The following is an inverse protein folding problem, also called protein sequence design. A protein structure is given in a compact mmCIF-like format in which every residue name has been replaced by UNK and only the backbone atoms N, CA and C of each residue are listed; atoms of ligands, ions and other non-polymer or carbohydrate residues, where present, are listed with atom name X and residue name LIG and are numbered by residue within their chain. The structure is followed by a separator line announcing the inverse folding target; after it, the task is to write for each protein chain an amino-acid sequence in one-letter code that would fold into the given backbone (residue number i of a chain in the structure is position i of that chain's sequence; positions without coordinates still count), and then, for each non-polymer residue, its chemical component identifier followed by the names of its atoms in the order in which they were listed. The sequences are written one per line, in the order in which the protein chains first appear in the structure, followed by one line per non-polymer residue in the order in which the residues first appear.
data_IF_329686407751
#
_entry.id   IF_329686407751
#
_cell.length_a   1.000
_cell.length_b   1.000
_cell.length_c   1.000
_cell.angle_alpha   90.00
_cell.angle_beta   90.00
_cell.angle_gamma   90.00
#
_symmetry.space_group_name_H-M   'P 1'
#
loop_
_entity.id
_entity.type
_entity.pdbx_description
1 polymer ?
#
# COMPACT_ATOMS: atom_id res chain seq x y z
N UNK A 1 0.96 -7.25 -2.95
CA UNK A 1 1.24 -8.78 -2.80
C UNK A 1 2.70 -8.61 -1.82
N UNK A 2 2.51 -9.67 -0.87
CA UNK A 2 3.74 -9.99 -0.51
C UNK A 2 4.13 -11.38 -0.77
N UNK A 3 5.00 -11.59 -1.15
CA UNK A 3 5.83 -13.07 -1.07
C UNK A 3 6.40 -13.76 0.22
N UNK A 4 6.26 -14.61 0.62
CA UNK A 4 7.08 -15.45 1.87
C UNK A 4 7.72 -16.82 1.06
N UNK A 5 8.75 -17.36 1.34
CA UNK A 5 9.63 -18.81 1.28
C UNK A 5 8.58 -19.82 2.08
N UNK A 6 8.06 -20.65 1.58
CA UNK A 6 7.44 -22.07 1.98
C UNK A 6 9.28 -22.79 1.27
N UNK A 7 8.95 -24.08 2.01
CA UNK A 7 9.84 -25.35 1.62
C UNK A 7 9.96 -25.52 0.32
N UNK A 8 8.78 -26.12 -0.51
CA UNK A 8 9.21 -25.86 -2.01
C UNK A 8 8.27 -25.68 -3.02
N UNK A 9 7.75 -24.04 -2.02
CA UNK A 9 6.75 -23.39 -2.59
C UNK A 9 7.36 -21.82 -2.29
N UNK A 10 6.18 -20.73 -3.32
CA UNK A 10 6.59 -19.44 -2.56
C UNK A 10 4.98 -19.20 -2.48
N UNK A 11 4.79 -18.71 -1.20
CA UNK A 11 3.30 -17.75 -0.82
C UNK A 11 3.43 -16.35 -1.41
N UNK A 12 2.11 -16.34 -2.39
CA UNK A 12 1.77 -15.12 -2.79
C UNK A 12 0.61 -14.53 -1.90
N UNK A 13 1.07 -13.68 -0.71
CA UNK A 13 -0.41 -13.05 -0.08
C UNK A 13 -0.85 -11.63 -0.87
N UNK A 14 -2.26 -11.74 -1.18
CA UNK A 14 -2.39 -10.94 -1.83
C UNK A 14 -4.31 -10.58 -1.27
N UNK A 15 -4.80 -9.86 -0.89
CA UNK A 15 -6.04 -9.57 -0.63
C UNK A 15 -7.23 -10.03 -0.96
N UNK A 16 -8.08 -10.96 -0.47
CA UNK A 16 -8.91 -11.86 -1.15
C UNK A 16 -9.92 -11.28 -2.73
N UNK A 17 -10.72 -10.65 -1.86
CA UNK A 17 -11.10 -9.98 -3.68
C UNK A 17 -10.21 -9.67 -4.96
N UNK A 18 -8.38 -10.01 -4.70
CA UNK A 18 -7.48 -10.12 -5.85
C UNK A 18 -7.33 -10.98 -6.65
N UNK A 19 -7.21 -12.13 -5.73
CA UNK A 19 -7.13 -13.26 -5.37
C UNK A 19 -7.25 -13.95 -6.82
N UNK A 20 -8.06 -14.17 -7.35
CA UNK A 20 -9.00 -14.75 -8.54
C UNK A 20 -8.37 -14.33 -9.81
N UNK A 21 -8.49 -12.85 -9.88
CA UNK A 21 -7.86 -12.07 -11.01
C UNK A 21 -6.39 -12.05 -11.25
N UNK A 22 -5.72 -12.15 -10.07
CA UNK A 22 -4.14 -12.69 -10.04
C UNK A 22 -3.49 -13.90 -10.64
N UNK A 23 -4.25 -15.13 -10.20
CA UNK A 23 -4.12 -16.26 -10.58
C UNK A 23 -4.52 -16.17 -12.13
N UNK A 24 -5.41 -15.53 -12.51
CA UNK A 24 -6.00 -15.55 -14.23
C UNK A 24 -4.53 -14.65 -15.05
N UNK A 25 -4.21 -13.59 -14.33
CA UNK A 25 -3.41 -12.68 -14.72
C UNK A 25 -1.72 -13.37 -14.87
N UNK A 26 -1.49 -14.16 -13.77
CA UNK A 26 -0.43 -15.03 -13.78
C UNK A 26 0.05 -16.07 -14.62
N UNK A 27 -1.78 -16.85 -14.83
CA UNK A 27 -1.54 -17.94 -15.30
C UNK A 27 -1.40 -17.75 -17.04
N UNK A 28 -1.75 -16.41 -17.57
CA UNK A 28 -1.41 -15.88 -18.98
C UNK A 28 0.35 -16.17 -19.02
N UNK A 29 0.50 -15.50 -18.41
CA UNK A 29 2.33 -15.08 -18.17
C UNK A 29 2.73 -16.07 -17.74
N UNK A 30 2.48 -17.60 -17.29
CA UNK A 30 3.52 -19.19 -16.92
C UNK A 30 3.82 -19.26 -17.88
N UNK A 31 2.98 -19.73 -19.07
CA UNK A 31 3.36 -19.84 -20.38
C UNK A 31 3.97 -21.76 -20.09
N UNK A 32 4.86 -22.03 -20.71
CA UNK A 32 5.31 -23.41 -20.46
C UNK A 32 6.70 -23.02 -19.20
N UNK A 33 6.47 -22.24 -18.49
CA UNK A 33 7.03 -22.68 -17.02
C UNK A 33 6.40 -23.83 -15.97
N UNK A 34 7.68 -24.89 -15.50
CA UNK A 34 6.88 -26.04 -14.67
C UNK A 34 6.50 -25.07 -13.27
N UNK A 35 5.47 -24.90 -13.37
CA UNK A 35 4.78 -23.98 -11.29
C UNK A 35 3.30 -23.99 -11.69
N UNK A 36 3.20 -24.55 -10.41
CA UNK A 36 1.32 -24.54 -10.83
C UNK A 36 0.83 -23.26 -9.77
N UNK A 37 -0.05 -23.12 -9.68
CA UNK A 37 -0.68 -21.87 -8.76
C UNK A 37 -1.92 -22.37 -8.61
N UNK A 38 -2.31 -22.50 -7.25
CA UNK A 38 -3.56 -22.38 -6.54
C UNK A 38 -3.29 -21.72 -5.25
N UNK A 39 -4.79 -21.49 -4.91
CA UNK A 39 -5.31 -20.96 -3.35
C UNK A 39 -4.82 -22.14 -2.38
N UNK A 40 -3.98 -21.30 -1.22
CA UNK A 40 -4.06 -22.13 -0.15
C UNK A 40 -5.08 -21.92 0.74
N UNK A 41 -5.67 -22.92 1.64
CA UNK A 41 -6.00 -22.96 2.85
C UNK A 41 -5.45 -22.14 3.90
N UNK A 42 -4.17 -21.31 3.94
CA UNK A 42 -3.99 -20.67 5.23
C UNK A 42 -4.03 -19.61 5.44
N UNK A 43 -4.20 -18.67 6.31
CA UNK A 43 -4.63 -17.72 7.11
C UNK A 43 -3.62 -16.70 7.47
N UNK A 44 -3.67 -15.42 6.85
CA UNK A 44 -2.42 -14.34 7.09
C UNK A 44 -3.11 -13.88 8.68
N UNK A 45 -2.18 -14.31 9.82
CA UNK A 45 -1.93 -13.36 11.24
C UNK A 45 -1.23 -12.55 11.21
N UNK A 46 -1.36 -11.78 11.84
CA UNK A 46 -0.61 -10.38 11.92
C UNK A 46 -0.89 -9.78 13.23
N UNK A 47 0.17 -9.29 13.70
CA UNK A 47 0.01 -8.53 15.61
C UNK A 47 1.86 -7.81 15.43
N UNK A 48 1.13 -6.51 16.42
CA UNK A 48 2.14 -5.69 16.97
C UNK A 48 3.31 -5.66 18.05
N UNK A 49 2.95 -7.56 18.75
CA UNK A 49 3.40 -7.23 19.98
C UNK A 49 4.93 -7.83 19.54
N UNK A 50 5.72 -8.94 20.52
CA UNK A 50 6.88 -9.81 19.50
C UNK A 50 6.12 -10.85 18.84
N UNK A 51 7.36 -11.11 18.13
CA UNK A 51 7.42 -12.16 16.99
C UNK A 51 7.15 -13.34 17.40
N UNK A 52 5.96 -14.20 16.99
CA UNK A 52 6.36 -15.63 17.32
C UNK A 52 7.37 -16.60 16.36
N UNK A 53 8.08 -17.79 16.80
CA UNK A 53 8.75 -18.48 16.08
C UNK A 53 8.70 -18.27 14.96
N UNK A 54 7.40 -18.74 13.93
CA UNK A 54 7.04 -19.12 13.42
C UNK A 54 6.93 -17.08 12.39
N UNK A 55 6.56 -16.40 12.80
CA UNK A 55 6.74 -15.31 12.64
C UNK A 55 8.10 -14.26 12.01
N UNK A 56 7.66 -13.41 10.98
CA UNK A 56 8.65 -12.57 10.59
C UNK A 56 8.17 -11.20 10.28
N UNK A 57 8.85 -10.19 10.55
CA UNK A 57 8.73 -8.93 10.49
C UNK A 57 7.79 -8.46 9.21
N UNK A 58 7.01 -7.51 9.18
CA UNK A 58 6.75 -6.61 8.22
C UNK A 58 7.28 -6.20 6.98
N UNK A 59 7.37 -6.84 5.89
CA UNK A 59 8.80 -6.02 4.82
C UNK A 59 8.47 -4.71 4.28
N UNK A 60 7.07 -3.98 4.92
CA UNK A 60 6.88 -2.87 4.72
C UNK A 60 7.92 -1.79 5.34
N UNK A 61 7.36 -2.14 6.53
CA UNK A 61 7.90 -1.01 8.00
C UNK A 61 7.67 -2.06 9.23
N UNK A 62 8.76 -1.78 9.84
CA UNK A 62 9.25 -2.88 11.26
C UNK A 62 7.68 -2.84 12.00
N UNK A 63 7.31 -1.06 12.00
CA UNK A 63 6.47 -0.75 12.45
C UNK A 63 4.96 -1.22 12.83
N UNK A 64 5.22 -1.88 11.76
CA UNK A 64 3.81 -2.63 11.11
C UNK A 64 3.85 -4.48 11.93
N UNK A 65 4.85 -4.43 12.71
CA UNK A 65 4.99 -5.60 13.28
C UNK A 65 5.39 -6.83 12.62
N UNK A 66 4.71 -7.87 13.01
CA UNK A 66 5.23 -9.32 12.44
C UNK A 66 3.93 -10.12 11.14
N UNK A 67 3.98 -10.66 10.85
CA UNK A 67 3.22 -11.67 9.63
C UNK A 67 3.70 -13.20 9.94
N UNK A 68 2.51 -13.95 9.65
CA UNK A 68 2.49 -15.46 9.84
C UNK A 68 1.57 -15.99 8.77
N UNK A 69 1.36 -17.07 8.66
CA UNK A 69 0.30 -17.95 7.78
C UNK A 69 -0.01 -19.10 8.73
N UNK A 70 -1.34 -19.51 8.78
CA UNK A 70 -1.38 -20.62 9.62
C UNK A 70 -2.63 -21.20 9.15
N UNK A 71 -2.80 -22.57 9.16
CA UNK A 71 -3.93 -22.97 9.20
C UNK A 71 -5.40 -22.88 9.88
N UNK A 72 -5.59 -22.17 10.71
CA UNK A 72 -6.51 -21.43 11.72
C UNK A 72 -6.27 -19.83 11.64
N UNK A 73 -7.72 -19.44 11.12
CA UNK A 73 -7.99 -17.69 11.27
C UNK A 73 -7.36 -17.54 12.82
N UNK A 74 -6.85 -16.33 12.00
CA UNK A 74 -6.62 -15.24 13.54
C UNK A 74 -7.53 -15.15 14.42
N UNK A 75 -7.89 -15.52 15.34
CA UNK A 75 -8.58 -14.79 16.76
C UNK A 75 -7.93 -13.30 17.36
N UNK A 76 -8.81 -12.78 17.72
CA UNK A 76 -8.54 -11.75 18.89
C UNK A 76 -7.80 -10.44 18.02
N UNK A 77 -7.60 -10.75 16.81
CA UNK A 77 -7.25 -9.21 16.19
C UNK A 77 -7.79 -8.20 16.35
N UNK A 78 -7.64 -7.28 17.57
CA UNK A 78 -8.75 -5.76 17.85
C UNK A 78 -7.53 -4.83 17.58
N UNK A 79 -6.59 -4.94 16.71
CA UNK A 79 -5.58 -3.69 16.28
C UNK A 79 -6.29 -3.21 15.12
N UNK A 80 -6.66 -1.84 15.86
CA UNK A 80 -6.83 -0.58 14.04
C UNK A 80 -5.40 -0.66 13.31
N UNK A 81 -5.95 -1.58 12.21
CA UNK A 81 -5.01 -1.81 10.95
C UNK A 81 -4.82 -0.01 10.05
N UNK A 82 -6.38 0.48 9.99
CA UNK A 82 -6.14 1.62 9.45
C UNK A 82 -5.71 2.97 10.12
N UNK A 83 -5.50 2.99 11.56
CA UNK A 83 -5.04 4.19 12.02
C UNK A 83 -3.36 3.52 11.75
N UNK A 84 -2.57 2.18 11.52
CA UNK A 84 -1.34 1.63 11.59
C UNK A 84 -0.97 2.14 10.50
N UNK A 85 -1.56 1.65 9.22
CA UNK A 85 -1.40 2.25 7.65
C UNK A 85 -1.04 3.41 7.37
N UNK A 86 -2.27 4.44 7.97
CA UNK A 86 -2.53 6.07 7.95
C UNK A 86 -0.79 6.74 8.79
N UNK A 87 -0.75 6.43 9.88
CA UNK A 87 0.16 6.66 10.37
C UNK A 87 1.88 6.08 10.03
N UNK A 88 2.08 5.01 8.90
CA UNK A 88 2.99 5.10 8.54
C UNK A 88 2.85 5.33 6.90
N UNK A 89 2.22 5.82 6.59
CA UNK A 89 1.70 5.88 4.90
C UNK A 89 1.96 4.92 3.94
N UNK A 90 1.46 4.01 4.45
CA UNK A 90 1.10 2.34 3.86
C UNK A 90 -0.39 2.69 3.37
N UNK A 91 0.06 2.72 1.80
CA UNK A 91 -1.58 2.20 1.25
C UNK A 91 -1.89 0.98 0.52
N UNK A 92 -3.16 0.86 0.34
CA UNK A 92 -3.70 -0.80 0.54
C UNK A 92 -4.43 -0.66 -0.87
N UNK A 93 -4.51 -2.09 -1.46
CA UNK A 93 -5.08 -2.65 -2.76
C UNK A 93 -6.01 -2.41 -2.45
N UNK A 94 -6.63 -1.80 -3.38
CA UNK A 94 -8.20 -1.15 -3.89
C UNK A 94 -8.69 0.30 -3.23
N UNK A 95 -8.18 0.73 -2.72
CA UNK A 95 -8.36 2.12 -1.52
C UNK A 95 -7.57 3.13 -2.56
N UNK A 96 -6.25 2.99 -1.79
CA UNK A 96 -5.08 4.13 -2.36
C UNK A 96 -4.10 3.73 -3.49
N UNK A 97 -4.35 2.13 -3.39
CA UNK A 97 -3.99 1.45 -5.37
C UNK A 97 -4.70 1.12 -5.69
N UNK A 98 -4.64 1.50 -7.25
CA UNK A 98 -5.98 1.81 -8.04
C UNK A 98 -4.87 0.93 -9.45
N UNK A 99 -5.78 0.53 -10.35
CA UNK A 99 -5.10 -0.13 -11.94
C UNK A 99 -3.76 1.20 -12.37
N UNK A 100 -4.64 2.34 -12.41
CA UNK A 100 -3.60 3.64 -12.65
C UNK A 100 -2.04 4.15 -11.80
N UNK A 101 -2.34 3.92 -10.68
CA UNK A 101 -1.20 4.13 -9.42
C UNK A 101 -0.05 3.57 -10.11
N UNK A 102 1.07 4.93 -9.81
CA UNK A 102 2.28 4.58 -10.09
C UNK A 102 2.93 4.06 -8.84
N UNK A 103 3.68 3.16 -9.01
CA UNK A 103 4.65 2.65 -7.51
C UNK A 103 5.24 3.44 -7.00
N UNK A 104 6.22 4.04 -7.20
CA UNK A 104 6.84 5.19 -6.88
C UNK A 104 6.38 6.53 -6.03
N UNK A 105 5.12 6.96 -6.80
CA UNK A 105 4.35 7.86 -6.45
C UNK A 105 3.36 7.22 -4.78
N UNK A 106 3.46 6.31 -5.19
CA UNK A 106 2.46 5.29 -3.74
C UNK A 106 3.67 4.86 -2.63
N UNK A 107 5.04 5.07 -2.99
CA UNK A 107 5.76 5.36 -2.13
C UNK A 107 7.15 4.01 -1.88
N UNK A 108 6.69 2.91 -3.06
CA UNK A 108 7.05 1.46 -3.06
C UNK A 108 8.66 1.18 -3.29
N UNK A 109 9.43 2.38 -2.96
CA UNK A 109 10.95 2.70 -2.93
C UNK A 109 10.89 2.46 -1.42
N UNK A 110 10.08 3.22 -0.61
CA UNK A 110 10.44 3.38 1.15
C UNK A 110 9.75 2.21 1.68
N UNK A 111 8.96 1.55 1.32
CA UNK A 111 8.07 0.21 1.42
C UNK A 111 8.83 -1.56 0.64
N UNK A 112 10.14 -0.99 0.34
CA UNK A 112 11.12 -2.31 0.13
C UNK A 112 10.54 -2.87 -1.31
N UNK A 113 9.26 -2.57 -1.62
CA UNK A 113 8.43 -2.59 -2.54
C UNK A 113 9.03 -2.58 -4.12
N UNK A 114 10.22 -2.10 -4.31
CA UNK A 114 11.14 -1.93 -5.84
C UNK A 114 12.10 -1.94 -5.42
N UNK A 115 12.88 -3.44 -6.34
CA UNK A 115 14.44 -3.12 -6.74
C UNK A 115 14.72 -2.64 -7.40
N UNK A 116 15.81 -1.45 -7.67
CA UNK A 116 15.87 -1.42 -9.07
C UNK A 116 17.51 -1.76 -9.42
N UNK A 117 18.26 -3.15 -8.74
CA UNK A 117 19.70 -3.66 -9.25
C UNK A 117 18.98 -4.91 -10.16
N UNK A 118 17.66 -5.22 -10.24
CA UNK A 118 17.35 -6.64 -10.15
C UNK A 118 17.35 -6.77 -11.38
N UNK A 119 16.92 -7.82 -12.56
CA UNK A 119 16.88 -8.00 -13.97
C UNK A 119 15.44 -7.90 -13.92
N UNK A 120 15.15 -7.69 -15.18
CA UNK A 120 13.82 -7.17 -16.21
C UNK A 120 12.48 -7.72 -15.45
N UNK A 121 11.67 -6.71 -15.41
CA UNK A 121 10.33 -7.04 -14.80
C UNK A 121 9.10 -6.18 -15.87
N UNK A 122 7.83 -6.71 -15.91
CA UNK A 122 6.92 -5.92 -16.42
C UNK A 122 6.80 -4.76 -16.12
N UNK A 123 7.05 -3.48 -16.63
CA UNK A 123 6.20 -2.06 -16.40
C UNK A 123 7.95 -1.33 -15.67
N UNK A 124 9.01 -2.69 -15.60
CA UNK A 124 10.19 -1.39 -15.18
C UNK A 124 10.66 -0.30 -16.08
N UNK A 125 10.70 -0.20 -17.09
CA UNK A 125 10.81 1.21 -17.73
C UNK A 125 9.98 2.26 -17.60
N UNK A 126 9.35 2.27 -17.45
CA UNK A 126 8.27 3.02 -16.77
C UNK A 126 8.44 3.88 -15.49
N UNK A 127 9.11 3.00 -14.76
CA UNK A 127 9.26 2.87 -12.95
C UNK A 127 10.49 3.38 -13.28
N UNK A 128 11.63 2.63 -13.85
CA UNK A 128 13.27 3.47 -13.95
C UNK A 128 13.12 5.04 -14.49
N UNK A 129 12.21 5.31 -15.41
CA UNK A 129 12.13 6.59 -16.33
C UNK A 129 11.31 7.60 -14.60
N UNK A 130 10.68 7.21 -13.98
CA UNK A 130 10.22 7.91 -13.04
C UNK A 130 11.54 7.90 -11.80
N UNK A 131 12.41 6.88 -11.53
CA UNK A 131 13.11 7.19 -10.87
C UNK A 131 14.17 8.18 -10.57
N UNK A 132 14.79 8.28 -12.55
CA UNK A 132 15.81 9.26 -13.15
C UNK A 132 15.22 10.27 -13.06
N UNK A 133 13.51 10.85 -13.43
CA UNK A 133 12.81 12.22 -13.02
C UNK A 133 12.90 12.67 -11.79
N UNK A 134 13.99 14.03 -12.10
CA UNK A 134 14.18 14.42 -10.78
C UNK A 134 12.71 14.93 -9.62
N UNK A 135 12.55 14.82 -8.34
CA UNK A 135 11.11 14.59 -7.80
C UNK A 135 10.29 14.80 -8.13
N UNK A 136 9.39 13.74 -7.53
CA UNK A 136 7.98 13.42 -7.55
C UNK A 136 6.85 14.41 -7.56
N UNK A 137 6.19 14.68 -8.58
CA UNK A 137 5.41 15.99 -8.33
C UNK A 137 3.64 15.63 -7.59
N UNK A 138 4.02 14.40 -7.54
CA UNK A 138 2.80 13.85 -7.05
C UNK A 138 2.99 12.49 -6.29
N UNK A 139 2.34 12.16 -5.62
CA UNK A 139 1.89 11.10 -4.30
C UNK A 139 1.14 11.17 -3.43
N UNK A 140 1.15 9.67 -2.68
CA UNK A 140 0.88 9.34 -1.15
C UNK A 140 1.36 10.60 -0.23
N UNK A 141 0.77 11.14 0.15
CA UNK A 141 0.79 11.47 1.57
C UNK A 141 -0.09 11.05 2.77
N UNK A 142 0.53 11.92 4.15
CA UNK A 142 -0.07 12.37 4.91
C UNK A 142 -0.70 13.17 5.50
N UNK A 143 -2.27 13.41 5.71
CA UNK A 143 -2.31 14.78 5.84
C UNK A 143 -3.55 14.77 7.35
N UNK A 144 -3.48 15.93 8.31
CA UNK A 144 -4.50 16.38 9.19
C UNK A 144 -5.76 16.19 8.69
N UNK A 145 -6.92 15.94 9.27
CA UNK A 145 -8.21 16.06 8.42
C UNK A 145 -9.02 16.97 9.69
N UNK A 146 -9.73 17.78 9.61
CA UNK A 146 -10.20 18.91 10.63
C UNK A 146 -11.62 17.98 10.98
N UNK A 147 -12.37 17.25 10.18
CA UNK A 147 -13.42 16.42 10.59
C UNK A 147 -13.69 14.98 9.63
N UNK A 148 -14.69 14.18 9.18
CA UNK A 148 -14.69 12.88 8.76
C UNK A 148 -15.02 13.00 7.41
N UNK A 149 -14.37 12.40 6.72
CA UNK A 149 -14.30 12.67 4.73
C UNK A 149 -14.56 11.41 4.67
N UNK A 150 -15.54 10.91 3.36
CA UNK A 150 -15.75 10.00 2.81
C UNK A 150 -14.34 10.01 1.69
N UNK A 151 -13.68 8.72 2.14
CA UNK A 151 -12.75 7.84 1.14
C UNK A 151 -13.37 8.38 -0.82
N UNK A 152 -12.03 9.01 -1.35
CA UNK A 152 -12.33 9.68 -2.57
C UNK A 152 -12.75 10.97 -2.63
N UNK A 153 -13.20 11.41 -2.03
CA UNK A 153 -13.36 12.97 -1.82
C UNK A 153 -12.18 13.54 -2.15
N UNK A 154 -12.55 14.58 -3.59
CA UNK A 154 -11.82 15.33 -4.07
C UNK A 154 -10.93 16.52 -2.91
N UNK A 155 -9.88 16.87 -3.00
CA UNK A 155 -9.31 17.72 -2.16
C UNK A 155 -9.26 18.63 -3.44
N UNK A 156 -8.81 20.21 -2.71
CA UNK A 156 -8.90 21.28 -3.66
C UNK A 156 -7.97 22.30 -2.75
N UNK A 157 -7.30 22.94 -3.74
CA UNK A 157 -6.11 23.81 -2.57
C UNK A 157 -6.90 25.66 -4.10
N UNK A 158 -7.17 26.51 -2.89
CA UNK A 158 -7.82 27.64 -4.01
C UNK A 158 -8.70 27.53 -5.23
N UNK A 159 -9.75 26.65 -4.99
CA UNK A 159 -10.51 26.20 -5.74
C UNK A 159 -9.88 25.65 -6.74
N UNK A 160 -9.06 24.31 -7.01
CA UNK A 160 -8.39 23.70 -7.60
C UNK A 160 -8.01 22.75 -7.23
N UNK A 161 -8.28 21.40 -8.28
CA UNK A 161 -8.06 19.86 -7.67
C UNK A 161 -6.82 19.88 -7.19
N UNK A 162 -6.25 19.40 -6.03
CA UNK A 162 -5.20 19.63 -5.33
C UNK A 162 -4.87 17.74 -5.41
N UNK A 163 -5.69 16.75 -4.94
CA UNK A 163 -5.82 15.43 -4.96
C UNK A 163 -7.13 15.01 -4.61
N UNK A 164 -6.83 13.65 -3.60
CA UNK A 164 -8.00 12.68 -3.44
C UNK A 164 -7.63 12.28 -2.09
N UNK A 165 -8.66 12.33 -1.19
CA UNK A 165 -8.64 12.18 0.52
C UNK A 165 -8.92 10.15 0.26
N UNK A 166 -8.55 9.24 0.86
CA UNK A 166 -8.57 8.10 1.11
C UNK A 166 -8.66 7.26 2.59
N UNK A 167 -8.49 6.55 3.23
CA UNK A 167 -8.19 5.82 4.42
C UNK A 167 -8.03 6.79 5.36
N UNK A 168 -9.05 7.56 6.57
CA UNK A 168 -8.72 8.38 7.65
C UNK A 168 -8.84 7.30 9.28
N UNK A 169 -8.21 8.23 9.69
CA UNK A 169 -8.19 7.04 11.24
C UNK A 169 -7.97 8.47 12.01
N UNK A 170 -8.61 9.05 12.77
CA UNK A 170 -9.02 9.86 13.92
C UNK A 170 -9.04 11.04 13.18
N UNK A 171 -7.84 12.10 13.48
CA UNK A 171 -7.77 13.08 12.48
C UNK A 171 -6.74 13.42 11.50
N UNK A 172 -6.59 12.05 10.83
CA UNK A 172 -5.26 11.81 9.94
C UNK A 172 -5.58 11.00 8.82
N UNK A 173 -5.34 11.28 7.86
CA UNK A 173 -5.75 10.47 6.66
C UNK A 173 -4.54 10.21 5.55
N UNK A 174 -4.89 9.23 4.46
CA UNK A 174 -3.77 8.77 3.67
C UNK A 174 -4.87 9.93 2.36
N UNK A 175 -3.62 10.60 1.57
CA UNK A 175 -4.32 11.44 0.53
C UNK A 175 -3.11 11.04 -0.60
N UNK A 176 -3.41 11.16 -2.16
CA UNK A 176 -2.96 11.23 -2.78
C UNK A 176 -2.67 12.73 -3.85
N UNK A 177 -1.73 13.33 -3.58
CA UNK A 177 -1.52 15.23 -3.55
C UNK A 177 -0.77 14.90 -5.05
N UNK A 178 -1.33 16.39 -5.17
CA UNK A 178 -0.36 17.60 -5.89
C UNK A 178 0.49 18.45 -5.36
N UNK A 179 2.13 17.56 -4.55
CA UNK A 179 2.45 18.42 -4.07
C UNK A 179 3.01 20.01 -4.51
N UNK A 180 3.11 20.47 -5.88
CA UNK A 180 3.08 21.70 -6.19
C UNK A 180 1.47 22.84 -5.59
N UNK A 181 0.50 21.99 -5.40
CA UNK A 181 -0.62 22.63 -4.83
C UNK A 181 -0.44 22.56 -3.56
N UNK A 182 0.01 21.58 -2.57
CA UNK A 182 -0.39 21.11 -1.33
C UNK A 182 0.46 21.94 -0.45
N UNK A 183 0.48 23.31 -0.61
CA UNK A 183 1.46 24.17 0.30
C UNK A 183 0.67 24.77 1.29
N UNK A 184 -0.45 25.03 1.35
CA UNK A 184 -1.57 25.32 2.33
C UNK A 184 -2.73 24.65 2.58
N UNK A 185 -2.88 25.39 3.27
CA UNK A 185 -4.75 24.72 4.09
C UNK A 185 -5.28 24.30 2.22
N UNK A 186 -6.15 22.97 2.92
CA UNK A 186 -6.79 22.24 1.36
C UNK A 186 -8.07 22.20 1.46
N UNK A 187 -9.04 22.04 0.75
CA UNK A 187 -10.38 21.85 1.57
C UNK A 187 -11.10 20.16 1.23
N UNK A 188 -11.86 19.29 1.70
CA UNK A 188 -11.83 17.70 1.03
C UNK A 188 -13.28 18.15 1.40
N UNK A 189 -14.58 18.26 1.01
CA UNK A 189 -15.83 18.98 1.48
C UNK A 189 -15.75 20.13 2.06
N UNK A 190 -16.64 19.56 3.25
CA UNK A 190 -16.42 20.89 4.69
C UNK A 190 -15.22 20.96 5.65
N UNK A 191 -14.40 19.75 5.44
CA UNK A 191 -13.79 19.56 5.54
C UNK A 191 -12.01 20.44 5.61
N UNK A 192 -11.25 20.73 6.45
CA UNK A 192 -9.77 21.61 6.09
C UNK A 192 -8.55 20.52 6.61
N UNK A 193 -7.79 19.95 5.42
CA UNK A 193 -7.02 19.29 5.19
C UNK A 193 -5.38 19.94 5.15
N UNK A 194 -4.43 19.64 5.87
CA UNK A 194 -3.37 20.33 6.12
C UNK A 194 -2.26 18.97 5.50
N UNK A 195 -1.40 19.35 4.54
CA UNK A 195 -0.11 18.57 4.16
C UNK A 195 0.56 18.25 6.01
N UNK A 196 0.81 16.69 6.22
CA UNK A 196 1.95 16.74 7.41
C UNK A 196 3.32 16.70 6.77
N UNK A 197 4.18 17.72 6.60
CA UNK A 197 5.51 17.88 6.52
C UNK A 197 6.18 16.37 7.50
N UNK A 198 7.01 15.95 6.77
CA UNK A 198 8.01 14.57 7.97
C UNK A 198 8.53 16.27 8.51
N UNK A 199 9.03 15.77 10.04
CA UNK A 199 9.35 16.34 10.80
C UNK A 199 11.20 16.46 10.44
#
# INVERSE_FOLDING_TARGET
FFLSKADDAILLDVGAPFADSLVQRLTMYKLRADVTIEATSLYLHRGLGDAPEDGYADPRDHRLGWRAYRDQAQVDDDTDWDAMRVAYLIPENGVELGPDSFILEMGFERLNGVDFRKGCYVGQEVTARMKHKTELRKGLAQVEVSAPVTSGTEISADGKPAGTIFTQSGNQALAYLRFDRARAAMQAADATVTLMTDG
#
